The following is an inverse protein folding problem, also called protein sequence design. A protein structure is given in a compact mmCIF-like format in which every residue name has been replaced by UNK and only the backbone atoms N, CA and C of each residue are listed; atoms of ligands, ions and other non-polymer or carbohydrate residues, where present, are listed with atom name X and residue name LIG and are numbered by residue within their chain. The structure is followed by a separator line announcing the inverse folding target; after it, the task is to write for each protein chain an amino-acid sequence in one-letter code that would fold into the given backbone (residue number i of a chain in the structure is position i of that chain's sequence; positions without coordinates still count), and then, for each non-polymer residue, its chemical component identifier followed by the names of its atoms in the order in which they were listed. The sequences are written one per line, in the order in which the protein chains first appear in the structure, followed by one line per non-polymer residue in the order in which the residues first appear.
data_IF_938628012541
#
_entry.id   IF_938628012541
#
_cell.length_a   1.000
_cell.length_b   1.000
_cell.length_c   1.000
_cell.angle_alpha   90.00
_cell.angle_beta   90.00
_cell.angle_gamma   90.00
#
_symmetry.space_group_name_H-M   'P 1'
#
loop_
_entity.id
_entity.type
_entity.pdbx_description
1 polymer ?
#
# COMPACT_ATOMS: atom_id res chain seq x y z
N UNK A 1 -7.66 2.36 -6.20
CA UNK A 1 -7.36 1.95 -4.77
C UNK A 1 -6.19 1.47 -3.89
N UNK A 2 -6.06 -0.15 -4.49
CA UNK A 2 -4.96 -1.09 -4.22
C UNK A 2 -3.27 -0.08 -4.16
N UNK A 3 -3.59 0.58 -4.96
CA UNK A 3 -2.29 1.95 -4.86
C UNK A 3 -1.94 2.46 -3.75
N UNK A 4 -3.19 3.30 -3.65
CA UNK A 4 -3.33 4.18 -2.61
C UNK A 4 -3.24 3.79 -0.75
N UNK A 5 -3.59 2.39 -0.67
CA UNK A 5 -3.12 1.63 0.74
C UNK A 5 -1.84 0.77 0.45
N UNK A 6 -1.48 0.51 -0.74
CA UNK A 6 0.32 0.14 -0.91
C UNK A 6 1.14 1.09 -0.65
N UNK A 7 0.83 2.42 -1.23
CA UNK A 7 1.69 3.07 -1.17
C UNK A 7 2.28 3.83 0.68
N UNK A 8 0.44 3.60 1.12
CA UNK A 8 0.87 4.19 2.24
C UNK A 8 1.70 2.43 3.34
N UNK A 9 0.70 2.00 3.18
CA UNK A 9 1.86 0.69 3.81
C UNK A 9 3.19 0.55 3.91
N UNK A 10 3.73 0.80 2.50
CA UNK A 10 5.23 0.97 2.00
C UNK A 10 5.88 2.03 2.96
N UNK A 11 4.93 3.07 3.25
CA UNK A 11 5.61 4.73 3.16
C UNK A 11 5.41 4.19 5.49
N UNK A 12 4.83 3.90 5.46
CA UNK A 12 4.67 3.72 7.09
C UNK A 12 6.09 3.42 8.12
N UNK A 13 6.05 4.14 8.90
CA UNK A 13 6.94 3.66 10.01
C UNK A 13 6.26 2.24 10.57
N UNK A 14 7.03 1.10 10.89
CA UNK A 14 6.69 0.35 12.04
C UNK A 14 6.33 0.75 13.22
N UNK A 15 5.22 0.60 13.88
CA UNK A 15 4.81 0.13 15.01
C UNK A 15 5.72 0.06 15.98
N UNK A 16 6.99 -1.06 15.64
CA UNK A 16 7.20 -1.92 16.48
C UNK A 16 9.21 -0.77 16.31
N UNK A 17 8.90 0.12 16.01
CA UNK A 17 10.31 1.05 15.45
C UNK A 17 10.52 1.41 16.89
N UNK A 18 12.05 1.60 16.99
CA UNK A 18 12.70 1.75 18.26
C UNK A 18 12.67 3.17 18.60
N UNK A 19 12.24 3.87 19.64
CA UNK A 19 12.76 5.04 19.54
C UNK A 19 13.73 5.29 20.27
N UNK A 20 14.96 5.22 20.54
CA UNK A 20 15.99 5.37 21.27
C UNK A 20 17.13 6.39 20.48
N UNK A 21 17.02 6.60 19.29
CA UNK A 21 17.33 7.47 18.22
C UNK A 21 17.04 8.70 18.14
N UNK A 22 18.15 9.76 18.66
CA UNK A 22 17.71 11.34 19.08
C UNK A 22 18.16 11.88 17.54
N UNK A 23 18.86 11.61 16.97
CA UNK A 23 19.24 12.38 15.60
C UNK A 23 17.92 11.98 14.50
N UNK A 24 18.31 12.97 13.93
CA UNK A 24 17.73 12.65 12.02
C UNK A 24 18.45 11.60 10.90
N UNK A 25 17.47 10.73 11.31
CA UNK A 25 18.14 9.76 10.27
C UNK A 25 17.24 10.13 9.34
N UNK A 26 18.13 10.63 8.25
CA UNK A 26 17.90 10.73 6.47
C UNK A 26 17.62 9.11 5.97
N UNK A 27 16.79 8.61 5.37
CA UNK A 27 16.83 7.58 4.24
C UNK A 27 16.61 7.75 2.86
N UNK A 28 16.83 6.62 2.39
CA UNK A 28 16.37 6.64 0.66
C UNK A 28 15.81 4.72 0.51
N UNK A 29 15.13 4.56 -0.14
CA UNK A 29 14.77 3.35 -0.37
C UNK A 29 14.01 3.28 -1.76
N UNK A 30 14.38 2.07 -2.41
CA UNK A 30 14.04 1.70 -3.11
C UNK A 30 12.94 0.17 -3.41
N UNK A 31 11.97 0.24 -3.53
CA UNK A 31 10.63 -1.24 -3.68
C UNK A 31 10.15 -1.15 -5.01
N UNK A 32 10.78 -2.96 -4.91
CA UNK A 32 10.35 -3.66 -6.32
C UNK A 32 9.20 -4.55 -5.66
N UNK A 33 7.92 -4.46 -6.49
CA UNK A 33 6.57 -5.53 -6.11
C UNK A 33 6.26 -6.23 -6.67
N UNK A 34 5.65 -7.35 -6.70
CA UNK A 34 5.05 -8.06 -7.60
C UNK A 34 3.75 -8.60 -7.05
N UNK A 35 2.44 -7.91 -7.14
CA UNK A 35 1.29 -8.11 -6.69
C UNK A 35 0.23 -8.79 -7.40
N UNK A 36 -0.39 -9.61 -7.04
CA UNK A 36 -1.69 -11.25 -7.76
C UNK A 36 -2.94 -10.77 -7.05
N UNK A 37 -3.82 -10.26 -7.84
CA UNK A 37 -5.16 -10.58 -7.75
C UNK A 37 -5.95 -11.48 -8.14
N UNK A 38 -6.69 -12.71 -7.15
CA UNK A 38 -7.55 -13.19 -8.09
C UNK A 38 -8.79 -12.70 -7.50
N UNK A 39 -10.02 -12.84 -8.35
CA UNK A 39 -11.19 -12.91 -7.82
C UNK A 39 -12.14 -12.56 -9.33
N UNK A 40 -13.30 -12.03 -9.18
CA UNK A 40 -14.06 -11.59 -10.41
C UNK A 40 -12.74 -10.73 -11.38
N UNK A 41 -12.21 -10.31 -10.91
CA UNK A 41 -11.37 -9.20 -12.05
C UNK A 41 -9.97 -9.20 -11.76
N UNK A 42 -9.07 -10.56 -12.01
CA UNK A 42 -7.69 -10.92 -12.09
C UNK A 42 -7.21 -9.87 -12.56
N UNK A 43 -5.61 -9.25 -11.87
CA UNK A 43 -4.94 -8.91 -12.42
C UNK A 43 -3.22 -8.77 -11.76
N UNK A 44 -2.66 -9.01 -12.39
CA UNK A 44 -1.16 -8.48 -11.90
C UNK A 44 -0.53 -7.04 -11.78
N UNK A 45 0.05 -6.91 -11.14
CA UNK A 45 1.02 -5.56 -11.17
C UNK A 45 2.18 -5.54 -10.95
N UNK A 46 3.31 -5.06 -11.52
CA UNK A 46 4.47 -5.10 -11.23
C UNK A 46 4.99 -3.71 -10.81
N UNK A 47 4.95 -3.40 -9.67
CA UNK A 47 5.32 -1.47 -8.69
C UNK A 47 7.11 -1.79 -8.79
N UNK A 48 7.44 -0.03 -9.12
CA UNK A 48 8.76 0.03 -8.30
C UNK A 48 8.37 1.58 -7.85
N UNK A 49 8.90 1.82 -6.42
CA UNK A 49 8.98 2.52 -5.98
C UNK A 49 10.14 3.48 -5.24
N UNK A 50 10.29 4.53 -5.35
CA UNK A 50 11.59 4.92 -5.59
C UNK A 50 11.33 6.20 -4.04
N UNK A 51 11.95 6.30 -2.73
CA UNK A 51 11.65 7.36 -2.23
C UNK A 51 12.47 7.88 -1.41
N UNK A 52 12.83 9.12 -1.16
CA UNK A 52 13.71 9.99 -0.07
C UNK A 52 13.04 10.38 1.15
N UNK A 53 13.50 10.57 2.44
CA UNK A 53 12.67 11.01 3.63
C UNK A 53 13.80 11.10 4.61
N UNK A 54 13.47 11.34 5.72
CA UNK A 54 14.33 11.41 7.43
C UNK A 54 12.37 10.71 8.56
N UNK A 55 13.57 10.57 9.52
CA UNK A 55 12.88 9.94 10.89
C UNK A 55 14.29 10.67 11.81
N UNK A 56 12.99 10.99 12.72
CA UNK A 56 13.31 11.23 13.83
C UNK A 56 12.70 11.17 15.67
N UNK A 57 13.92 10.79 16.01
CA UNK A 57 12.63 10.65 17.61
C UNK A 57 13.44 11.30 18.80
N UNK A 58 12.69 11.78 19.22
CA UNK A 58 12.28 12.62 20.34
C UNK A 58 11.71 12.53 21.67
N UNK A 59 11.93 12.20 23.02
CA UNK A 59 11.65 11.58 23.84
C UNK A 59 10.63 10.47 23.49
N UNK A 60 9.10 10.71 23.60
CA UNK A 60 8.81 9.52 23.63
C UNK A 60 7.57 9.49 22.40
N UNK A 61 7.99 10.38 21.55
CA UNK A 61 7.69 10.38 19.67
C UNK A 61 8.97 10.37 18.93
N UNK A 62 8.15 9.58 17.75
CA UNK A 62 9.06 9.37 15.87
C UNK A 62 8.04 9.98 15.32
N UNK A 63 8.43 10.83 14.48
CA UNK A 63 8.58 11.08 13.54
C UNK A 63 8.78 10.88 12.17
N UNK A 64 8.21 10.85 10.93
CA UNK A 64 8.70 10.20 9.93
C UNK A 64 7.99 11.17 8.84
N UNK A 65 9.14 11.27 7.51
CA UNK A 65 8.58 12.47 5.99
C UNK A 65 9.01 11.39 5.27
N UNK A 66 8.14 11.07 4.04
CA UNK A 66 8.96 10.48 2.50
C UNK A 66 8.12 11.43 1.35
N UNK A 67 9.09 11.17 0.75
CA UNK A 67 8.42 12.20 -0.40
C UNK A 67 9.44 11.11 -1.86
N UNK A 68 8.31 10.58 -2.70
CA UNK A 68 8.76 10.05 -4.06
C UNK A 68 8.01 10.01 -5.21
N UNK A 69 8.77 9.01 -5.77
CA UNK A 69 7.79 8.38 -7.35
C UNK A 69 7.27 6.92 -7.14
N UNK A 70 6.37 6.57 -7.93
CA UNK A 70 6.34 5.24 -8.27
C UNK A 70 6.20 5.48 -9.90
N UNK A 71 6.00 4.11 -10.34
CA UNK A 71 5.73 3.40 -11.65
C UNK A 71 5.23 2.09 -11.32
N UNK A 72 3.52 1.93 -12.03
CA UNK A 72 2.96 0.67 -12.02
C UNK A 72 2.80 -0.27 -13.39
N UNK A 73 2.98 -1.19 -13.74
CA UNK A 73 2.45 -1.79 -14.94
C UNK A 73 1.68 -2.81 -14.49
N UNK A 74 0.39 -3.24 -15.37
CA UNK A 74 -0.53 -3.42 -14.44
C UNK A 74 -1.12 -4.62 -15.86
N UNK A 75 -1.28 -5.64 -15.59
CA UNK A 75 -1.77 -6.51 -16.62
C UNK A 75 -3.21 -7.09 -16.05
N UNK A 76 -4.16 -7.00 -16.84
CA UNK A 76 -5.54 -7.47 -16.50
C UNK A 76 -5.92 -8.43 -17.39
N UNK A 77 -6.69 -9.03 -17.07
CA UNK A 77 -7.26 -10.79 -17.67
C UNK A 77 -7.73 -10.56 -18.78
N UNK A 78 -6.85 -11.09 -20.14
CA UNK A 78 -6.70 -10.69 -21.80
C UNK A 78 -5.99 -10.13 -22.37
N UNK A 79 -5.82 -8.99 -23.18
CA UNK A 79 -4.67 -8.24 -24.18
C UNK A 79 -5.26 -7.09 -23.30
N UNK A 80 -5.94 -6.52 -22.32
CA UNK A 80 -5.70 -5.40 -21.97
C UNK A 80 -4.41 -4.50 -21.11
N UNK A 81 -4.11 -3.93 -21.13
CA UNK A 81 -2.97 -3.20 -20.28
C UNK A 81 -3.30 -2.12 -19.16
N UNK A 82 -2.56 -1.69 -18.27
CA UNK A 82 -2.19 -0.40 -17.77
C UNK A 82 -1.18 0.08 -17.35
N UNK A 83 -0.58 0.94 -17.14
CA UNK A 83 0.11 1.79 -16.10
C UNK A 83 -0.37 2.79 -15.64
N UNK A 84 0.59 3.09 -14.78
CA UNK A 84 0.65 4.49 -13.83
C UNK A 84 1.77 4.67 -13.24
N UNK A 85 2.29 6.20 -13.24
CA UNK A 85 3.24 6.77 -12.71
C UNK A 85 2.87 8.30 -12.04
N UNK A 86 3.47 8.29 -10.81
CA UNK A 86 3.37 9.41 -9.99
C UNK A 86 4.59 9.46 -9.16
N UNK A 87 4.05 10.58 -8.04
CA UNK A 87 4.83 11.35 -6.96
C UNK A 87 3.52 11.07 -5.42
N UNK A 88 4.46 10.93 -4.48
CA UNK A 88 3.91 11.08 -3.50
C UNK A 88 4.53 11.73 -2.21
N UNK A 89 4.04 11.87 -1.42
CA UNK A 89 4.46 12.41 -0.06
C UNK A 89 3.54 11.63 1.15
N UNK A 90 4.04 11.73 2.16
CA UNK A 90 3.87 10.95 3.32
C UNK A 90 4.58 11.67 4.65
N UNK A 91 3.31 11.54 5.72
CA UNK A 91 3.61 11.60 7.29
C UNK A 91 3.64 10.61 8.13
N UNK A 92 3.98 10.31 8.57
CA UNK A 92 3.72 9.32 10.03
C UNK A 92 4.17 9.72 11.58
N UNK A 93 3.71 9.41 12.58
CA UNK A 93 4.01 9.62 13.80
C UNK A 93 3.87 8.94 14.46
N UNK A 94 4.50 8.05 15.53
CA UNK A 94 4.30 7.59 17.00
C UNK A 94 4.94 8.27 18.16
N UNK A 95 3.88 7.62 19.25
CA UNK A 95 3.90 8.24 20.47
C UNK A 95 4.32 6.99 21.27
N UNK A 96 5.23 6.89 22.40
CA UNK A 96 4.88 5.54 23.30
C UNK A 96 4.74 6.64 24.77
N UNK A 97 3.48 5.84 25.45
CA UNK A 97 3.03 6.44 26.52
C UNK A 97 3.23 5.05 27.66
N UNK A 98 3.14 5.20 28.99
CA UNK A 98 3.42 4.40 29.85
C UNK A 98 3.28 2.75 29.31
N UNK A 99 4.01 1.77 30.31
CA UNK A 99 3.54 0.41 29.87
C UNK A 99 3.61 0.34 28.56
N UNK A 100 4.61 0.91 27.88
CA UNK A 100 4.85 0.21 26.31
C UNK A 100 3.65 0.66 25.46
N UNK A 101 2.50 1.11 25.99
CA UNK A 101 1.38 1.97 25.05
C UNK A 101 2.15 2.91 23.86
N UNK A 102 1.40 2.57 22.56
CA UNK A 102 1.65 3.47 21.36
C UNK A 102 0.87 3.79 20.67
N UNK A 103 0.75 4.70 20.64
CA UNK A 103 -0.01 5.68 19.46
C UNK A 103 0.49 5.95 18.03
N UNK A 104 0.06 5.18 17.09
CA UNK A 104 0.97 5.57 15.97
C UNK A 104 -0.26 6.33 14.58
N UNK A 105 0.37 6.37 13.28
CA UNK A 105 -0.82 7.52 12.76
C UNK A 105 0.24 7.50 11.79
N UNK A 106 -0.29 7.71 10.18
CA UNK A 106 -0.03 8.30 9.34
C UNK A 106 -0.98 9.12 8.37
N UNK A 107 -0.58 9.92 7.37
CA UNK A 107 -1.40 10.30 6.46
C UNK A 107 -0.17 10.28 5.13
N UNK A 108 -1.15 10.14 4.13
CA UNK A 108 -0.63 10.52 2.57
C UNK A 108 -1.25 10.99 1.46
N UNK A 109 -0.57 11.74 0.74
CA UNK A 109 -0.93 12.38 -0.84
C UNK A 109 -0.41 12.11 -1.68
N UNK A 110 -0.66 11.60 -2.87
CA UNK A 110 -0.36 11.36 -4.30
C UNK A 110 -0.87 11.86 -5.01
N UNK A 111 -0.22 12.32 -6.29
CA UNK A 111 -0.70 12.29 -7.75
C UNK A 111 -0.09 12.00 -8.75
N UNK A 112 -0.53 11.51 -9.76
CA UNK A 112 -0.25 10.36 -10.88
C UNK A 112 -1.56 10.16 -12.27
N UNK A 113 -1.11 9.83 -12.85
CA UNK A 113 -1.37 9.54 -14.56
C UNK A 113 -1.30 8.14 -15.05
N UNK A 114 -2.15 7.87 -15.18
CA UNK A 114 -2.51 6.47 -15.24
C UNK A 114 -3.03 6.27 -16.84
N UNK A 115 -2.27 5.39 -17.33
CA UNK A 115 -2.55 4.85 -19.19
C UNK A 115 -3.45 3.67 -18.93
N UNK A 116 -4.27 3.19 -19.99
CA UNK A 116 -4.92 2.28 -19.81
C UNK A 116 -5.13 1.85 -21.19
N UNK A 117 -4.77 0.64 -22.47
CA UNK A 117 -5.05 0.13 -23.19
C UNK A 117 -5.82 -1.08 -23.01
N UNK A 118 -7.16 -0.91 -24.13
CA UNK A 118 -8.24 -1.84 -23.85
C UNK A 118 -7.99 -2.14 -25.59
N UNK A 119 -8.63 -3.80 -25.72
CA UNK A 119 -8.87 -4.30 -26.92
C UNK A 119 -10.37 -4.60 -27.05
N UNK A 120 -11.20 -4.40 -28.40
CA UNK A 120 -12.38 -4.39 -27.99
C UNK A 120 -12.26 -4.99 -29.68
N UNK A 121 -13.52 -5.97 -29.69
CA UNK A 121 -14.06 -6.20 -31.06
C UNK A 121 -15.27 -5.37 -31.34
N UNK A 122 -15.19 -4.68 -32.28
CA UNK A 122 -16.20 -3.89 -33.17
C UNK A 122 -16.68 -4.59 -33.98
N UNK A 123 -17.98 -4.29 -34.70
CA UNK A 123 -18.57 -4.67 -36.13
C UNK A 123 -17.82 -4.38 -37.15
N UNK A 124 -16.48 -3.72 -37.09
CA UNK A 124 -15.19 -2.88 -38.33
C UNK A 124 -14.30 -3.99 -37.89
N UNK A 125 -14.08 -5.05 -36.51
CA UNK A 125 -12.90 -5.64 -36.26
C UNK A 125 -12.24 -5.29 -34.71
N UNK A 126 -11.37 -5.77 -34.97
CA UNK A 126 -10.57 -5.51 -33.58
C UNK A 126 -9.77 -4.08 -33.63
N UNK A 127 -10.42 -3.59 -32.27
CA UNK A 127 -9.90 -1.75 -32.02
C UNK A 127 -9.18 -1.66 -30.77
N UNK A 128 -8.29 -1.13 -30.84
CA UNK A 128 -7.19 -0.73 -29.65
C UNK A 128 -7.97 0.74 -29.22
N UNK A 129 -8.57 0.84 -28.41
CA UNK A 129 -8.61 2.21 -27.29
C UNK A 129 -7.73 2.40 -26.30
N UNK A 130 -7.05 3.53 -26.34
CA UNK A 130 -6.11 4.33 -24.64
C UNK A 130 -6.35 5.50 -24.43
N UNK A 131 -6.68 5.03 -23.49
CA UNK A 131 -6.90 6.61 -22.18
C UNK A 131 -5.58 6.84 -21.53
N UNK A 132 -6.00 7.91 -20.86
CA UNK A 132 -5.21 9.00 -19.66
C UNK A 132 -6.03 9.57 -19.47
N UNK A 133 -6.23 9.00 -17.75
CA UNK A 133 -6.35 10.14 -16.43
C UNK A 133 -5.60 10.39 -15.85
N UNK A 134 -5.86 11.02 -15.08
CA UNK A 134 -5.42 11.96 -13.20
C UNK A 134 -5.68 11.47 -12.44
N UNK A 135 -4.93 10.90 -11.22
CA UNK A 135 -5.83 10.66 -10.26
C UNK A 135 -4.68 10.79 -8.99
N UNK A 136 -5.98 11.30 -7.87
CA UNK A 136 -5.16 12.11 -6.34
C UNK A 136 -5.36 10.80 -5.44
N UNK A 137 -4.38 10.61 -4.90
CA UNK A 137 -4.49 9.32 -4.06
C UNK A 137 -4.35 10.14 -2.76
N UNK A 138 -5.05 9.68 -1.65
CA UNK A 138 -5.44 10.40 -0.41
C UNK A 138 -5.61 8.58 0.73
N UNK A 139 -4.26 8.90 1.48
CA UNK A 139 -4.27 7.97 3.05
C UNK A 139 -4.59 8.83 4.13
N UNK A 140 -5.24 8.10 5.28
CA UNK A 140 -4.35 8.19 6.66
C UNK A 140 -5.25 7.04 7.14
N UNK A 141 -4.39 7.01 8.33
CA UNK A 141 -4.42 5.84 9.42
C UNK A 141 -4.17 6.32 10.82
N UNK A 142 -4.47 6.14 11.58
CA UNK A 142 -4.74 6.25 13.45
C UNK A 142 -4.81 4.75 13.93
N UNK A 143 -3.71 4.50 15.03
CA UNK A 143 -3.53 2.63 15.46
C UNK A 143 -2.86 3.26 16.79
N UNK A 144 -3.52 2.23 17.82
CA UNK A 144 -3.38 1.76 19.14
C UNK A 144 -2.63 0.75 19.89
N UNK A 145 -2.03 0.31 20.24
CA UNK A 145 -1.37 -0.98 20.33
C UNK A 145 -0.47 -1.20 21.63
N UNK A 146 -0.03 -2.17 22.28
CA UNK A 146 0.72 -2.39 23.32
C UNK A 146 2.22 -3.16 22.78
N UNK A 147 3.19 -2.64 23.29
CA UNK A 147 4.08 -3.51 22.54
C UNK A 147 4.98 -3.98 24.09
N UNK A 148 4.94 -5.51 23.88
CA UNK A 148 5.40 -6.07 24.96
C UNK A 148 7.01 -6.98 24.58
N UNK A 149 8.35 -6.31 25.25
CA UNK A 149 9.51 -7.15 24.90
C UNK A 149 10.16 -8.04 26.33
N UNK A 150 9.74 -9.60 27.14
CA UNK A 150 10.17 -9.66 27.28
C UNK A 150 11.43 -10.40 27.66
N UNK A 151 12.16 -10.05 28.64
CA UNK A 151 14.60 -10.23 28.14
C UNK A 151 14.20 -11.64 27.89
N UNK A 152 13.85 -12.63 28.65
CA UNK A 152 13.65 -14.10 27.77
C UNK A 152 14.03 -14.32 26.77
N UNK A 153 12.90 -13.42 26.06
CA UNK A 153 13.12 -13.67 24.42
C UNK A 153 13.24 -12.53 23.28
N UNK A 154 14.14 -12.85 22.18
CA UNK A 154 14.91 -12.15 21.34
C UNK A 154 13.38 -11.66 20.41
N UNK A 155 12.30 -11.53 21.07
CA UNK A 155 11.27 -10.88 20.18
C UNK A 155 10.73 -9.85 20.90
N UNK A 156 10.24 -8.89 19.97
CA UNK A 156 8.70 -7.68 20.61
C UNK A 156 7.41 -8.15 19.85
N UNK A 157 6.37 -7.99 20.56
CA UNK A 157 5.12 -8.22 19.94
C UNK A 157 4.43 -7.11 20.40
N UNK A 158 3.27 -6.84 19.81
CA UNK A 158 2.67 -6.12 19.80
C UNK A 158 1.18 -6.10 19.58
N UNK A 159 -0.08 -6.70 20.25
CA UNK A 159 -1.74 -6.59 19.56
C UNK A 159 -1.80 -5.19 19.32
N UNK A 160 -2.44 -4.73 18.50
CA UNK A 160 -2.91 -3.38 17.60
C UNK A 160 -4.17 -3.76 17.45
N UNK A 161 -4.86 -2.06 17.60
CA UNK A 161 -5.87 -2.38 16.27
C UNK A 161 -5.76 -0.67 15.63
N UNK A 162 -6.38 -0.83 14.59
CA UNK A 162 -5.76 0.50 13.56
C UNK A 162 -6.85 0.83 13.03
N UNK A 163 -7.55 1.88 12.45
CA UNK A 163 -8.54 2.67 11.69
C UNK A 163 -7.89 2.86 10.80
N UNK A 164 -8.13 3.03 9.11
CA UNK A 164 -7.65 3.31 8.02
C UNK A 164 -8.47 3.99 7.22
N UNK A 165 -8.59 5.07 6.49
CA UNK A 165 -8.94 5.90 5.42
C UNK A 165 -8.17 5.68 4.26
N UNK A 166 -8.82 5.12 3.14
CA UNK A 166 -8.05 5.72 2.05
C UNK A 166 -8.49 6.21 0.71
N UNK A 167 -8.49 7.01 -0.07
CA UNK A 167 -9.69 7.22 -1.43
C UNK A 167 -8.42 7.58 -2.35
N UNK A 168 -9.02 7.46 -3.89
CA UNK A 168 -8.06 7.96 -5.02
C UNK A 168 -9.66 8.52 -6.21
N UNK A 169 -9.37 9.97 -6.34
CA UNK A 169 -10.12 10.87 -7.20
C UNK A 169 -9.29 10.39 -8.86
N UNK A 170 -10.65 9.82 -9.41
CA UNK A 170 -10.05 10.56 -10.75
C UNK A 170 -11.27 11.19 -11.71
N UNK A 171 -10.51 11.90 -12.68
CA UNK A 171 -10.56 12.55 -13.23
C UNK A 171 -11.52 11.66 -14.17
N UNK A 172 -12.81 12.53 -14.64
CA UNK A 172 -13.43 12.12 -15.96
C UNK A 172 -12.63 11.43 -17.28
N UNK A 173 -12.95 10.26 -17.57
CA UNK A 173 -11.96 9.75 -19.14
C UNK A 173 -13.24 9.15 -19.95
N UNK A 174 -13.43 9.55 -21.22
CA UNK A 174 -14.09 9.49 -22.45
C UNK A 174 -13.19 8.70 -23.17
N UNK A 175 -13.00 7.22 -23.60
CA UNK A 175 -12.61 6.56 -24.62
C UNK A 175 -13.62 6.98 -26.25
N UNK A 176 -12.55 7.01 -27.28
CA UNK A 176 -12.52 7.88 -28.45
C UNK A 176 -13.18 6.63 -29.57
N UNK A 177 -14.23 6.80 -30.76
CA UNK A 177 -13.79 6.20 -32.10
C UNK A 177 -14.56 4.83 -32.07
N UNK A 178 -15.37 4.28 -31.06
CA UNK A 178 -15.83 3.13 -31.03
C UNK A 178 -17.43 3.19 -30.64
N UNK A 179 -18.36 2.19 -31.12
CA UNK A 179 -19.96 2.39 -30.27
C UNK A 179 -19.81 1.60 -29.18
N UNK A 180 -18.37 0.88 -29.10
CA UNK A 180 -18.32 0.51 -27.71
C UNK A 180 -17.58 1.20 -26.83
N UNK A 181 -16.94 1.88 -27.21
CA UNK A 181 -16.60 3.22 -26.03
C UNK A 181 -16.71 3.09 -24.99
N UNK A 182 -15.82 3.22 -23.67
CA UNK A 182 -16.84 3.90 -22.32
C UNK A 182 -16.56 5.01 -22.06
N UNK A 183 -17.58 5.79 -21.35
CA UNK A 183 -17.20 6.89 -20.66
C UNK A 183 -17.20 6.74 -18.94
N UNK A 184 -16.19 6.97 -18.27
CA UNK A 184 -15.74 7.18 -17.07
C UNK A 184 -15.90 8.58 -16.58
N UNK A 185 -17.30 8.87 -15.52
CA UNK A 185 -17.12 9.77 -14.97
C UNK A 185 -16.12 10.13 -13.81
N UNK A 186 -16.34 11.59 -13.16
CA UNK A 186 -15.57 12.09 -12.55
C UNK A 186 -15.97 10.92 -10.71
N UNK A 187 -14.93 10.41 -10.29
CA UNK A 187 -15.22 9.37 -9.03
C UNK A 187 -14.15 9.81 -8.27
N UNK A 188 -14.64 9.53 -6.73
CA UNK A 188 -14.42 9.64 -5.40
C UNK A 188 -14.24 7.61 -5.20
N UNK A 189 -13.42 6.89 -5.45
CA UNK A 189 -13.24 5.61 -4.97
C UNK A 189 -12.94 5.91 -3.33
N UNK A 190 -13.30 5.20 -2.77
CA UNK A 190 -12.86 5.05 -0.74
C UNK A 190 -12.57 4.15 -0.15
N UNK A 191 -12.42 3.46 0.90
CA UNK A 191 -12.70 2.26 1.56
C UNK A 191 -12.21 3.14 3.45
N UNK A 192 -12.92 2.59 3.77
CA UNK A 192 -12.75 2.78 5.44
C UNK A 192 -12.46 1.17 6.26
N UNK A 193 -11.72 0.70 6.86
CA UNK A 193 -11.13 -0.15 7.40
C UNK A 193 -11.23 -0.37 9.03
N UNK A 194 -11.45 -0.94 9.53
CA UNK A 194 -11.10 -1.19 11.20
C UNK A 194 -9.97 -2.83 10.76
N UNK A 195 -8.86 -2.47 11.17
CA UNK A 195 -7.99 -3.74 11.20
C UNK A 195 -7.19 -3.90 12.91
N UNK A 196 -7.71 -4.80 13.69
CA UNK A 196 -7.15 -5.63 14.74
C UNK A 196 -6.28 -6.98 14.29
N UNK A 197 -5.07 -6.66 15.11
CA UNK A 197 -3.87 -7.40 14.61
C UNK A 197 -2.54 -8.00 15.99
N UNK A 198 -1.54 -8.29 15.36
CA UNK A 198 -0.88 -8.88 15.96
C UNK A 198 0.89 -8.07 14.90
N UNK A 199 1.61 -7.75 15.73
CA UNK A 199 2.88 -7.39 15.17
C UNK A 199 3.79 -7.53 16.31
N UNK A 200 5.09 -8.62 15.34
CA UNK A 200 6.38 -9.15 15.82
C UNK A 200 7.15 -9.00 15.12
N UNK A 201 8.54 -8.63 16.04
CA UNK A 201 9.98 -8.47 15.58
C UNK A 201 11.15 -9.22 16.33
N UNK A 202 11.84 -9.61 15.61
CA UNK A 202 12.77 -10.23 16.07
C UNK A 202 13.68 -8.47 17.04
N UNK A 203 14.35 -8.81 18.09
CA UNK A 203 15.14 -8.24 18.74
C UNK A 203 16.53 -7.99 18.50
N UNK A 204 17.27 -7.34 17.89
CA UNK A 204 18.83 -7.57 17.32
C UNK A 204 19.34 -7.42 18.44
N UNK A 205 20.30 -8.69 18.85
CA UNK A 205 21.21 -8.84 19.84
C UNK A 205 22.52 -8.07 19.44
N UNK A 206 23.33 -7.31 20.24
CA UNK A 206 24.32 -6.99 20.05
C UNK A 206 24.79 -5.99 18.82
N UNK A 207 25.22 -5.03 18.19
CA UNK A 207 25.87 -4.44 17.21
C UNK A 207 26.96 -5.84 16.33
N UNK A 208 26.58 -7.14 15.51
CA UNK A 208 27.33 -7.70 14.91
C UNK A 208 28.20 -6.46 13.93
N UNK A 209 29.56 -6.68 13.56
CA UNK A 209 30.77 -5.93 13.25
C UNK A 209 29.77 -6.23 11.09
N UNK A 210 29.50 -7.35 10.69
CA UNK A 210 28.61 -7.67 9.46
C UNK A 210 27.78 -7.36 9.28
N UNK A 211 26.78 -7.08 10.31
CA UNK A 211 25.09 -6.83 10.86
C UNK A 211 24.09 -7.36 10.97
N UNK A 212 23.61 -6.85 11.31
CA UNK A 212 21.99 -8.09 11.64
C UNK A 212 20.77 -7.80 10.85
N UNK A 213 20.61 -9.50 10.70
CA UNK A 213 19.54 -10.40 10.31
C UNK A 213 18.32 -9.86 11.43
N UNK A 214 16.89 -9.33 10.51
CA UNK A 214 15.71 -9.28 11.11
C UNK A 214 14.46 -10.03 10.73
N UNK A 215 13.72 -10.46 11.16
CA UNK A 215 12.10 -10.54 11.21
C UNK A 215 11.03 -9.90 11.38
N UNK A 216 10.11 -9.33 10.89
CA UNK A 216 9.40 -8.73 11.23
C UNK A 216 7.84 -9.24 10.48
N UNK A 217 6.57 -9.77 11.23
CA UNK A 217 5.64 -10.12 10.57
C UNK A 217 4.40 -9.56 11.26
N UNK A 218 3.61 -9.33 10.51
CA UNK A 218 1.83 -8.77 11.19
C UNK A 218 1.09 -10.38 10.69
N UNK A 219 0.11 -10.39 11.21
CA UNK A 219 -1.10 -11.16 11.00
C UNK A 219 -2.50 -10.07 11.56
N UNK A 220 -3.58 -9.82 11.09
CA UNK A 220 -4.36 -9.07 11.49
C UNK A 220 -5.93 -9.78 10.53
N UNK A 221 -6.91 -9.47 11.01
CA UNK A 221 -8.01 -9.12 11.04
C UNK A 221 -8.80 -7.74 10.35
N UNK A 222 -9.35 -7.47 9.02
CA UNK A 222 -9.61 -6.14 8.65
C UNK A 222 -10.94 -6.21 8.26
N UNK A 223 -11.91 -5.09 8.88
CA UNK A 223 -13.52 -5.31 8.50
C UNK A 223 -13.42 -3.58 7.65
N UNK A 224 -13.44 -4.13 6.30
CA UNK A 224 -14.26 -2.68 5.77
C UNK A 224 -15.85 -2.49 6.05
N UNK A 225 -15.77 -1.38 6.22
CA UNK A 225 -17.19 -0.89 6.93
C UNK A 225 -17.76 0.10 5.94
N UNK A 226 -17.15 0.78 5.63
CA UNK A 226 -17.13 1.97 4.24
C UNK A 226 -16.54 1.66 3.17
N UNK A 227 -17.28 1.16 1.94
CA UNK A 227 -16.86 1.05 0.38
C UNK A 227 -17.83 1.99 -0.36
N UNK A 228 -17.32 3.15 -0.67
CA UNK A 228 -17.63 3.94 -1.52
C UNK A 228 -16.45 3.84 -3.19
N UNK A 229 -17.20 2.89 -3.88
CA UNK A 229 -16.09 2.33 -5.39
C UNK A 229 -16.86 1.78 -6.26
N UNK A 230 -17.99 1.76 -6.56
CA UNK A 230 -18.59 1.30 -7.91
C UNK A 230 -18.12 2.35 -8.73
N UNK A 231 -17.34 1.62 -9.79
CA UNK A 231 -17.15 2.75 -11.24
C UNK A 231 -17.95 2.32 -12.01
N UNK A 232 -18.66 4.12 -12.30
CA UNK A 232 -20.06 3.84 -13.41
C UNK A 232 -19.51 3.88 -14.40
N UNK A 233 -19.78 3.44 -15.62
CA UNK A 233 -19.22 3.91 -16.80
C UNK A 233 -20.16 3.59 -18.16
N UNK A 234 -20.67 4.60 -18.96
CA UNK A 234 -21.69 4.54 -20.06
C UNK A 234 -21.12 3.94 -21.27
N UNK A 235 -21.82 3.07 -21.89
CA UNK A 235 -21.52 2.91 -23.26
C UNK A 235 -21.68 4.17 -23.89
N UNK A 236 -20.91 4.75 -25.11
CA UNK A 236 -21.13 5.90 -26.10
C UNK A 236 -22.08 5.50 -26.88
N UNK A 237 -21.89 4.50 -27.39
CA UNK A 237 -23.11 3.72 -28.38
C UNK A 237 -24.44 3.20 -28.12
N UNK A 238 -24.54 2.36 -27.25
CA UNK A 238 -26.04 2.25 -26.71
C UNK A 238 -26.43 2.83 -25.10
N UNK A 239 -25.71 3.71 -24.04
CA UNK A 239 -26.26 4.80 -23.47
C UNK A 239 -26.29 4.30 -22.03
N UNK A 240 -25.90 2.68 -22.14
CA UNK A 240 -26.58 2.17 -21.19
C UNK A 240 -24.88 1.96 -19.97
N UNK A 241 -25.72 2.19 -18.65
CA UNK A 241 -24.30 2.46 -17.81
C UNK A 241 -24.29 0.89 -16.83
N UNK A 242 -23.36 0.83 -16.88
CA UNK A 242 -22.81 -0.78 -15.78
C UNK A 242 -21.81 0.44 -14.87
N UNK A 243 -22.38 -0.49 -13.44
CA UNK A 243 -21.56 -0.24 -12.15
C UNK A 243 -21.00 -1.12 -12.23
N UNK A 244 -19.41 -1.33 -11.99
CA UNK A 244 -18.76 -2.47 -11.61
C UNK A 244 -18.15 -1.69 -9.99
N UNK A 245 -18.66 -3.00 -8.92
CA UNK A 245 -17.98 -2.63 -7.54
C UNK A 245 -16.30 -3.28 -7.45
N UNK A 246 -15.70 -2.59 -7.06
CA UNK A 246 -13.96 -2.88 -6.88
C UNK A 246 -13.34 -3.41 -5.55
N UNK A 247 -14.68 -3.64 -4.37
CA UNK A 247 -14.10 -4.36 -3.43
C UNK A 247 -15.32 -5.10 -2.59
N UNK A 248 -15.33 -6.70 -2.88
CA UNK A 248 -16.51 -7.18 -2.71
C UNK A 248 -15.88 -7.75 -0.97
N UNK A 249 -14.96 -7.92 -0.80
CA UNK A 249 -14.32 -8.31 0.79
C UNK A 249 -14.81 -7.50 1.85
N UNK A 250 -15.14 -7.50 2.62
CA UNK A 250 -16.03 -7.03 3.94
C UNK A 250 -15.32 -7.21 4.84
N UNK A 251 -15.03 -8.67 5.18
CA UNK A 251 -13.85 -9.15 6.05
C UNK A 251 -13.02 -9.90 5.64
N UNK A 252 -12.05 -9.73 6.24
CA UNK A 252 -10.57 -10.44 5.62
C UNK A 252 -9.47 -10.67 6.78
N UNK A 253 -8.42 -11.46 6.41
CA UNK A 253 -7.31 -12.03 6.75
C UNK A 253 -6.33 -11.54 5.70
N UNK A 254 -5.27 -10.96 6.93
CA UNK A 254 -4.25 -10.48 6.20
C UNK A 254 -3.10 -10.60 7.39
N UNK A 255 -2.16 -11.39 6.43
CA UNK A 255 -0.50 -11.38 7.00
C UNK A 255 0.82 -10.58 5.75
N UNK A 256 1.29 -10.32 6.69
CA UNK A 256 2.62 -9.65 6.31
C UNK A 256 3.58 -10.70 6.44
N UNK A 257 5.05 -11.03 6.11
CA UNK A 257 5.83 -11.30 6.59
C UNK A 257 7.43 -10.60 6.05
N UNK A 258 8.41 -9.90 6.84
CA UNK A 258 9.71 -9.00 6.63
C UNK A 258 10.64 -9.62 6.62
N UNK A 259 11.90 -10.27 6.10
CA UNK A 259 13.28 -10.71 6.12
C UNK A 259 14.12 -10.03 5.88
N UNK A 260 15.03 -9.61 6.58
CA UNK A 260 15.79 -8.90 6.19
C UNK A 260 17.30 -8.57 6.96
N UNK A 261 18.23 -7.69 6.63
CA UNK A 261 19.44 -7.67 6.87
C UNK A 261 19.84 -6.35 6.85
N UNK A 262 20.16 -5.99 7.77
CA UNK A 262 21.11 -4.59 8.27
C UNK A 262 22.59 -4.22 8.32
N UNK A 263 23.24 -3.90 7.61
CA UNK A 263 24.85 -3.53 7.72
C UNK A 263 24.77 -2.75 9.07
N UNK A 264 26.22 -2.75 9.19
CA UNK A 264 26.91 -1.48 10.22
C UNK A 264 26.82 -0.93 9.20
N UNK A 265 27.26 -0.07 8.24
CA UNK A 265 26.99 1.14 7.00
C UNK A 265 25.50 1.53 7.23
N UNK A 266 24.31 1.04 7.36
CA UNK A 266 23.32 1.70 7.25
C UNK A 266 22.85 0.87 6.47
N UNK A 267 22.97 0.38 5.34
CA UNK A 267 22.09 -0.39 4.26
C UNK A 267 21.11 -1.71 4.68
N UNK A 268 20.18 -1.50 4.60
CA UNK A 268 19.08 -2.45 4.93
C UNK A 268 18.58 -3.15 3.62
N UNK A 269 18.69 -4.84 3.15
CA UNK A 269 17.95 -5.20 2.50
C UNK A 269 16.80 -5.92 3.23
N UNK A 270 15.59 -6.11 2.67
CA UNK A 270 14.87 -7.11 3.07
C UNK A 270 13.88 -7.70 1.70
N UNK A 271 13.47 -8.89 1.72
CA UNK A 271 12.31 -9.44 1.10
C UNK A 271 10.79 -9.07 2.01
N UNK A 272 9.50 -8.55 1.52
CA UNK A 272 8.75 -8.83 2.20
C UNK A 272 7.85 -9.50 1.30
N UNK A 273 6.66 -10.44 2.28
CA UNK A 273 5.90 -10.86 1.34
C UNK A 273 4.56 -10.61 2.27
N UNK A 274 3.47 -10.61 1.16
CA UNK A 274 2.29 -9.98 2.19
C UNK A 274 0.72 -10.61 1.25
N UNK A 275 0.24 -11.31 2.05
CA UNK A 275 -1.30 -11.82 1.66
C UNK A 275 -2.31 -11.14 2.67
N UNK A 276 -3.72 -11.53 1.69
CA UNK A 276 -5.12 -10.97 2.24
C UNK A 276 -5.97 -11.86 1.22
N UNK A 277 -6.99 -12.53 2.43
CA UNK A 277 -7.76 -13.71 1.81
C UNK A 277 -9.21 -12.84 2.02
N UNK A 278 -10.67 -12.80 1.86
CA UNK A 278 -11.60 -12.32 2.22
C UNK A 278 -12.54 -12.81 2.37
N UNK A 279 -13.96 -12.77 2.68
CA UNK A 279 -15.01 -13.75 2.77
C UNK A 279 -15.91 -13.32 1.48
N UNK A 280 -15.53 -12.46 -0.01
CA UNK A 280 -16.03 -12.51 -0.95
C UNK A 280 -15.13 -14.20 -1.66
N UNK A 281 -13.95 -14.40 -1.09
CA UNK A 281 -13.06 -15.25 -2.19
C UNK A 281 -11.76 -14.72 -2.96
N UNK A 282 -12.48 -13.36 -2.71
CA UNK A 282 -10.76 -12.64 -3.60
C UNK A 282 -9.59 -12.95 -2.61
N UNK A 283 -8.74 -13.11 -3.10
CA UNK A 283 -7.23 -13.30 -2.57
C UNK A 283 -5.92 -12.44 -3.46
N UNK A 284 -5.60 -11.57 -2.62
CA UNK A 284 -4.16 -10.92 -3.32
C UNK A 284 -2.96 -11.28 -1.77
N UNK A 285 -2.13 -11.61 -3.03
CA UNK A 285 -0.53 -11.97 -2.74
C UNK A 285 0.59 -11.23 -3.24
N UNK A 286 1.19 -10.74 -2.48
CA UNK A 286 2.57 -9.92 -3.35
C UNK A 286 4.18 -10.34 -2.29
N UNK A 287 4.64 -9.91 -3.27
CA UNK A 287 6.17 -10.27 -2.45
C UNK A 287 6.59 -8.92 -3.16
N UNK A 288 8.11 -8.15 -2.37
CA UNK A 288 8.54 -7.08 -2.66
C UNK A 288 10.14 -7.33 -2.01
N UNK A 289 10.92 -6.51 -3.30
CA UNK A 289 12.39 -6.39 -2.53
C UNK A 289 12.66 -5.38 -2.32
N UNK A 290 13.42 -4.65 -1.24
CA UNK A 290 13.36 -3.74 -0.80
C UNK A 290 14.57 -3.36 0.04
N UNK A 291 15.30 -2.12 -0.37
CA UNK A 291 16.61 -1.67 -0.17
C UNK A 291 16.32 -0.47 0.68
N UNK A 292 16.90 -0.07 1.64
CA UNK A 292 17.06 1.47 2.10
C UNK A 292 18.28 1.59 2.64
N UNK A 293 18.96 3.22 2.41
CA UNK A 293 20.20 3.30 2.85
C UNK A 293 19.84 4.47 4.16
N UNK A 294 20.27 3.62 5.24
CA UNK A 294 20.23 5.36 6.74
C UNK A 294 21.70 6.31 6.38
N UNK A 295 21.44 7.39 6.51
CA UNK A 295 22.56 8.34 6.42
C UNK A 295 22.91 8.22 7.59
#
# INVERSE_FOLDING_TARGET
MSRSIRLREVTALSPLTDLYATDVIPEASLVVERANMDGAKSFQSTRTILSAGARRSFGDWALGWKVGGYYDDIEISGPDKGNAQGVFASVSAMREFGAGMRLFGQALLGYGVEDRTRYVNDFDGSKRLDTTTHAVSLGASIGIGRKFAPDQIALSFMPYAQLSWDGIHRDDVRESDSLVAQEYEDELLSVAALEAGLAVKTRSSAASPTGNLFLEGRIAYRNRFHVNGNETYTWTGIGDETNVEFFDNRHAAAAQCKIGWVSSTGHEFALMLDGEAGDSGDERWGASLRWTKHF
#
